data_IF_962584652484
#
_entry.id   IF_962584652484
#
_cell.length_a   1.000
_cell.length_b   1.000
_cell.length_c   1.000
_cell.angle_alpha   90.00
_cell.angle_beta   90.00
_cell.angle_gamma   90.00
#
_symmetry.space_group_name_H-M   'P 1'
#
loop_
_entity.id
_entity.type
_entity.pdbx_description
1 polymer ?
#
# COMPACT_ATOMS: atom_id res chain seq x y z
N UNK A 1 -27.65 39.05 48.31
CA UNK A 1 -26.59 38.44 47.61
C UNK A 1 -25.15 38.20 47.98
N UNK A 2 -24.94 36.57 47.88
CA UNK A 2 -23.75 36.50 47.67
C UNK A 2 -23.38 35.27 47.07
N UNK A 3 -23.17 35.43 45.39
CA UNK A 3 -23.02 34.51 44.16
C UNK A 3 -21.76 33.69 44.29
N UNK A 4 -22.28 32.49 44.68
CA UNK A 4 -21.10 31.48 44.41
C UNK A 4 -20.68 31.09 42.85
N UNK A 5 -19.33 31.04 42.91
CA UNK A 5 -18.64 30.62 41.22
C UNK A 5 -18.90 29.45 41.04
N UNK A 6 -19.38 29.49 39.25
CA UNK A 6 -20.08 27.60 38.67
C UNK A 6 -18.21 27.31 38.96
N UNK A 7 -17.98 25.72 39.14
CA UNK A 7 -16.82 25.22 38.98
C UNK A 7 -16.68 24.93 36.88
N UNK A 8 -15.56 24.84 36.22
CA UNK A 8 -15.19 24.50 35.13
C UNK A 8 -14.98 23.30 35.01
N UNK A 9 -15.42 22.16 34.42
CA UNK A 9 -15.19 20.79 34.91
C UNK A 9 -14.03 20.72 33.38
N UNK A 10 -12.75 20.28 33.16
CA UNK A 10 -12.24 19.77 31.84
C UNK A 10 -12.91 19.11 31.14
N UNK A 11 -13.48 19.30 29.89
CA UNK A 11 -14.14 18.18 28.34
C UNK A 11 -12.39 18.49 27.50
N UNK A 12 -11.56 17.99 27.36
CA UNK A 12 -10.69 17.29 26.67
C UNK A 12 -11.44 17.36 25.32
N UNK A 13 -11.64 18.01 24.26
CA UNK A 13 -11.61 17.10 23.03
C UNK A 13 -11.12 15.95 22.61
N UNK A 14 -12.11 14.81 22.19
CA UNK A 14 -12.14 13.37 21.96
C UNK A 14 -10.86 13.82 20.63
N UNK A 15 -9.88 13.41 19.91
CA UNK A 15 -8.80 13.78 18.71
C UNK A 15 -10.12 13.43 17.68
N UNK A 16 -10.16 14.11 16.92
CA UNK A 16 -10.29 14.27 15.41
C UNK A 16 -9.65 13.22 14.62
N UNK A 17 -10.56 11.58 14.09
CA UNK A 17 -10.12 10.98 13.40
C UNK A 17 -9.25 11.85 12.44
N UNK A 18 -8.10 11.82 12.06
CA UNK A 18 -6.88 12.45 10.71
C UNK A 18 -7.66 11.47 9.28
N UNK A 19 -7.64 12.31 8.19
CA UNK A 19 -8.06 11.60 7.05
C UNK A 19 -7.05 11.00 6.56
N UNK A 20 -6.90 9.66 6.19
CA UNK A 20 -5.54 8.89 5.68
C UNK A 20 -6.26 8.90 4.14
N UNK A 21 -5.30 10.05 3.72
CA UNK A 21 -4.84 10.32 2.16
C UNK A 21 -3.55 9.91 1.69
N UNK A 22 -3.77 9.93 0.04
CA UNK A 22 -3.29 8.19 -0.09
C UNK A 22 -1.91 8.29 -1.28
N UNK A 23 -1.02 6.95 -1.16
CA UNK A 23 0.00 6.74 -2.41
C UNK A 23 1.64 7.14 -2.08
N UNK A 24 1.80 6.12 -1.01
CA UNK A 24 3.50 5.94 -0.69
C UNK A 24 4.01 4.85 -1.81
N UNK A 25 4.98 4.85 -2.37
CA UNK A 25 5.58 4.31 -3.10
C UNK A 25 6.46 4.04 -3.60
N UNK A 26 7.54 3.58 -3.01
CA UNK A 26 9.20 3.34 -3.80
C UNK A 26 9.26 1.65 -4.18
N UNK A 27 10.54 1.77 -5.08
CA UNK A 27 10.68 0.87 -6.22
C UNK A 27 11.70 0.32 -5.73
N UNK A 28 11.16 -1.27 -5.28
CA UNK A 28 11.83 -2.76 -4.46
C UNK A 28 12.46 -3.90 -5.78
N UNK A 29 13.28 -4.45 -5.96
CA UNK A 29 13.68 -5.51 -7.03
C UNK A 29 13.24 -7.10 -5.93
N UNK A 30 12.00 -7.34 -6.60
CA UNK A 30 11.72 -8.52 -5.90
C UNK A 30 11.10 -9.73 -6.85
N UNK A 31 11.65 -10.81 -5.91
CA UNK A 31 11.51 -12.15 -7.02
C UNK A 31 10.37 -12.85 -6.61
N UNK A 32 9.36 -12.41 -7.21
CA UNK A 32 7.99 -12.55 -7.30
C UNK A 32 7.51 -13.63 -8.47
N UNK A 33 6.40 -14.30 -7.45
CA UNK A 33 6.16 -15.16 -9.22
C UNK A 33 4.85 -14.31 -9.74
N UNK A 34 5.25 -14.05 -10.92
CA UNK A 34 4.14 -13.40 -11.78
C UNK A 34 3.15 -14.03 -12.24
N UNK A 35 1.93 -13.58 -11.52
CA UNK A 35 0.25 -14.04 -12.86
C UNK A 35 0.42 -13.57 -14.28
N UNK A 36 0.57 -14.77 -15.43
CA UNK A 36 0.79 -14.35 -16.68
C UNK A 36 -0.61 -14.07 -16.55
N UNK A 37 -1.54 -14.46 -16.27
CA UNK A 37 -3.45 -14.78 -16.54
C UNK A 37 -4.15 -15.45 -15.47
N UNK A 38 -5.03 -15.07 -15.27
CA UNK A 38 -5.98 -15.07 -14.17
C UNK A 38 -7.71 -15.41 -14.66
N UNK A 39 -8.14 -16.31 -14.14
CA UNK A 39 -9.30 -16.32 -14.68
C UNK A 39 -10.21 -16.95 -13.39
N UNK A 40 -11.49 -16.49 -13.35
CA UNK A 40 -12.45 -16.66 -12.40
C UNK A 40 -13.62 -17.49 -12.82
N UNK A 41 -14.14 -18.63 -12.36
CA UNK A 41 -15.10 -19.12 -13.23
C UNK A 41 -15.84 -20.18 -12.13
N UNK A 42 -17.13 -20.35 -12.28
CA UNK A 42 -17.77 -21.67 -11.78
C UNK A 42 -18.55 -22.48 -12.75
N UNK A 43 -18.82 -23.70 -12.13
CA UNK A 43 -18.97 -24.77 -12.66
C UNK A 43 -20.03 -25.57 -12.20
N UNK A 44 -21.54 -25.57 -12.55
CA UNK A 44 -22.35 -26.73 -11.39
C UNK A 44 -22.38 -28.12 -12.41
N UNK A 45 -21.91 -29.32 -11.44
CA UNK A 45 -22.50 -30.82 -11.89
C UNK A 45 -23.71 -31.33 -11.11
N UNK A 46 -24.46 -31.82 -11.51
CA UNK A 46 -25.74 -32.58 -10.90
C UNK A 46 -25.32 -34.22 -11.40
N UNK A 47 -24.85 -34.91 -10.00
CA UNK A 47 -24.59 -35.93 -10.47
C UNK A 47 -25.81 -37.25 -9.79
N UNK A 48 -26.09 -38.77 -10.38
CA UNK A 48 -26.86 -39.46 -9.67
C UNK A 48 -25.98 -40.46 -8.68
N UNK A 49 -25.75 -40.33 -7.91
CA UNK A 49 -24.40 -40.86 -7.28
C UNK A 49 -25.36 -42.57 -6.34
N UNK A 50 -24.76 -43.69 -6.53
CA UNK A 50 -25.05 -44.51 -5.65
C UNK A 50 -24.96 -44.95 -4.41
N UNK A 51 -25.79 -45.55 -3.45
CA UNK A 51 -25.44 -45.27 -1.50
C UNK A 51 -24.89 -46.57 -1.79
N UNK A 52 -23.65 -46.27 -1.19
CA UNK A 52 -22.12 -47.37 -1.56
C UNK A 52 -22.65 -48.31 -0.31
N UNK A 53 -23.10 -47.97 0.95
CA UNK A 53 -23.54 -49.17 1.98
C UNK A 53 -24.35 -49.86 1.45
N UNK A 54 -24.51 -51.19 1.12
CA UNK A 54 -25.76 -52.50 0.98
C UNK A 54 -26.47 -51.91 2.55
N UNK A 55 -26.21 -52.11 3.69
CA UNK A 55 -27.57 -51.95 4.29
C UNK A 55 -28.13 -50.62 4.45
N UNK A 56 -27.51 -49.52 4.30
CA UNK A 56 -28.30 -48.13 4.24
C UNK A 56 -29.18 -48.18 3.28
N UNK A 57 -28.63 -48.71 1.89
CA UNK A 57 -29.22 -48.60 0.66
C UNK A 57 -31.00 -49.85 0.99
N UNK A 58 -30.68 -50.95 1.41
CA UNK A 58 -31.55 -51.51 1.82
C UNK A 58 -32.93 -50.61 2.63
N UNK A 59 -32.62 -50.47 4.03
CA UNK A 59 -33.29 -49.38 4.54
C UNK A 59 -33.96 -48.45 4.22
N UNK A 60 -32.98 -47.72 3.06
CA UNK A 60 -34.15 -46.39 2.26
C UNK A 60 -34.65 -47.07 1.36
N UNK A 61 -34.50 -47.87 0.54
CA UNK A 61 -35.74 -48.63 -0.40
C UNK A 61 -36.73 -49.18 0.37
N UNK A 62 -36.48 -49.67 1.72
CA UNK A 62 -37.65 -50.33 2.35
C UNK A 62 -38.40 -49.28 2.79
N UNK A 63 -37.97 -47.65 3.51
CA UNK A 63 -38.18 -46.64 3.82
C UNK A 63 -39.43 -46.00 2.68
N UNK A 64 -38.64 -45.69 1.63
CA UNK A 64 -39.33 -45.15 0.06
C UNK A 64 -40.46 -45.99 -0.06
N UNK A 65 -40.79 -47.57 -0.07
CA UNK A 65 -41.87 -48.06 -0.50
C UNK A 65 -42.55 -48.39 0.62
N UNK A 66 -42.20 -48.11 1.55
CA UNK A 66 -43.10 -47.78 2.75
C UNK A 66 -43.92 -46.42 3.12
N UNK A 67 -43.49 -45.13 2.08
CA UNK A 67 -44.00 -44.09 1.80
C UNK A 67 -43.45 -43.27 2.69
N UNK A 68 -42.39 -43.58 3.44
CA UNK A 68 -41.39 -42.56 4.58
C UNK A 68 -40.64 -41.78 4.25
N UNK A 69 -40.96 -40.46 4.66
CA UNK A 69 -40.25 -39.47 4.16
C UNK A 69 -38.51 -39.78 4.42
N UNK A 70 -37.84 -39.80 3.01
CA UNK A 70 -36.03 -39.97 3.22
C UNK A 70 -35.37 -38.13 3.38
N UNK A 71 -34.82 -37.16 4.17
CA UNK A 71 -34.04 -36.44 3.55
C UNK A 71 -32.61 -36.51 3.41
N UNK A 72 -32.21 -36.72 2.79
CA UNK A 72 -30.40 -36.22 2.57
C UNK A 72 -30.29 -35.12 2.37
N UNK A 73 -29.13 -34.46 2.79
CA UNK A 73 -28.58 -33.49 3.07
C UNK A 73 -27.08 -33.71 2.62
N UNK A 74 -26.74 -32.78 2.26
CA UNK A 74 -25.40 -32.51 1.55
C UNK A 74 -24.88 -31.41 2.36
N UNK A 75 -23.54 -31.70 2.87
CA UNK A 75 -22.36 -30.76 2.99
C UNK A 75 -21.27 -30.38 2.03
N UNK A 76 -21.13 -29.12 2.33
CA UNK A 76 -20.23 -28.99 1.21
C UNK A 76 -18.82 -29.36 1.68
N UNK A 77 -17.28 -29.66 0.58
CA UNK A 77 -16.46 -29.60 1.02
C UNK A 77 -15.39 -28.93 1.48
N UNK A 78 -14.36 -28.80 2.30
CA UNK A 78 -13.99 -27.25 2.81
C UNK A 78 -13.04 -27.60 1.43
N UNK A 79 -13.21 -25.89 0.53
CA UNK A 79 -12.40 -25.39 -0.46
C UNK A 79 -10.85 -26.19 -0.27
N UNK A 80 -10.02 -26.66 0.29
CA UNK A 80 -9.10 -26.62 0.58
C UNK A 80 -8.24 -28.57 0.27
N UNK A 81 -9.70 -29.01 0.33
CA UNK A 81 -9.95 -30.50 0.04
C UNK A 81 -9.99 -31.05 -1.11
N UNK A 82 -10.00 -29.91 -2.02
CA UNK A 82 -10.10 -30.14 -3.22
C UNK A 82 -8.93 -30.19 -4.15
N UNK A 83 -8.96 -31.31 -5.28
CA UNK A 83 -8.06 -31.79 -5.96
C UNK A 83 -8.08 -30.79 -7.11
N UNK A 84 -6.93 -30.37 -7.75
CA UNK A 84 -6.87 -29.60 -9.01
C UNK A 84 -5.79 -30.52 -9.66
N UNK A 85 -6.10 -31.05 -10.91
CA UNK A 85 -5.16 -30.93 -12.09
C UNK A 85 -5.04 -30.24 -13.21
N UNK A 86 -4.10 -29.54 -13.69
CA UNK A 86 -4.15 -29.13 -15.02
C UNK A 86 -2.95 -29.43 -15.90
N UNK A 87 -3.14 -29.79 -16.98
CA UNK A 87 -2.87 -29.65 -18.04
C UNK A 87 -2.47 -29.05 -19.16
N UNK A 88 -1.48 -28.58 -19.91
CA UNK A 88 -1.05 -27.88 -21.24
C UNK A 88 -1.30 -28.69 -22.34
N UNK A 89 -2.94 -28.81 -23.35
CA UNK A 89 -2.80 -29.05 -24.46
C UNK A 89 -2.09 -28.67 -25.72
N UNK A 90 -1.67 -26.87 -25.45
CA UNK A 90 -1.20 -26.13 -26.53
C UNK A 90 -0.84 -24.85 -26.24
N UNK A 91 0.40 -24.35 -26.58
CA UNK A 91 1.09 -23.29 -26.18
C UNK A 91 0.54 -22.33 -27.09
N UNK A 92 0.52 -21.12 -26.19
CA UNK A 92 -0.01 -20.10 -26.63
C UNK A 92 -0.18 -18.77 -25.81
N UNK A 93 -0.67 -17.79 -27.11
CA UNK A 93 -0.89 -16.47 -26.04
C UNK A 93 -2.40 -15.93 -27.16
N UNK A 94 -3.62 -16.34 -26.82
CA UNK A 94 -3.93 -17.86 -26.04
C UNK A 94 -3.25 -19.02 -26.33
N UNK A 95 -3.55 -19.89 -25.50
CA UNK A 95 -2.83 -21.28 -25.14
C UNK A 95 -3.94 -21.97 -24.65
N UNK A 96 -4.07 -23.74 -24.92
CA UNK A 96 -5.25 -24.27 -24.49
C UNK A 96 -4.65 -25.05 -23.19
N UNK A 97 -5.38 -24.97 -22.22
CA UNK A 97 -5.10 -26.01 -20.76
C UNK A 97 -6.90 -27.05 -20.09
N UNK A 98 -6.52 -27.65 -20.12
CA UNK A 98 -7.52 -29.11 -19.42
C UNK A 98 -7.44 -28.99 -17.95
N UNK A 99 -8.16 -28.79 -17.29
CA UNK A 99 -7.99 -29.03 -15.68
C UNK A 99 -9.37 -29.61 -15.03
N UNK A 100 -8.88 -30.58 -14.25
CA UNK A 100 -9.43 -31.54 -14.08
C UNK A 100 -9.60 -31.33 -12.16
N UNK A 101 -11.00 -31.18 -12.00
CA UNK A 101 -11.20 -31.24 -10.57
C UNK A 101 -11.92 -32.10 -10.21
N UNK A 102 -11.31 -32.40 -8.38
CA UNK A 102 -12.13 -33.50 -7.54
C UNK A 102 -12.75 -32.66 -6.38
N UNK A 103 -14.11 -32.98 -6.50
CA UNK A 103 -14.58 -32.37 -5.56
C UNK A 103 -14.95 -33.36 -4.61
N UNK A 104 -14.55 -33.39 -3.02
CA UNK A 104 -14.96 -34.37 -2.20
C UNK A 104 -16.35 -33.69 -1.30
N UNK A 105 -17.54 -33.91 -1.57
CA UNK A 105 -18.64 -33.77 -0.91
C UNK A 105 -19.31 -34.81 -0.08
N UNK A 106 -19.67 -34.19 1.40
CA UNK A 106 -20.19 -35.60 2.31
C UNK A 106 -21.87 -35.81 2.16
N UNK A 107 -22.18 -36.85 2.07
CA UNK A 107 -23.49 -37.05 2.20
C UNK A 107 -24.04 -37.14 3.57
N UNK A 108 -24.93 -37.47 4.08
CA UNK A 108 -26.01 -37.79 4.98
C UNK A 108 -27.39 -37.97 5.33
N UNK A 109 -27.64 -39.28 4.91
CA UNK A 109 -29.07 -39.67 4.82
C UNK A 109 -30.11 -39.59 6.56
N UNK A 110 -31.20 -39.36 6.04
CA UNK A 110 -32.19 -39.02 7.60
C UNK A 110 -33.45 -39.97 6.96
N UNK A 111 -33.72 -40.99 8.32
CA UNK A 111 -35.53 -41.10 8.11
C UNK A 111 -36.32 -41.19 8.94
N UNK A 112 -36.63 -40.28 9.48
CA UNK A 112 -37.83 -39.77 10.44
C UNK A 112 -37.15 -39.10 11.26
N UNK A 113 -36.34 -38.11 10.59
CA UNK A 113 -34.89 -37.25 11.64
C UNK A 113 -33.71 -38.33 12.17
N UNK A 114 -33.79 -39.30 11.68
CA UNK A 114 -32.59 -40.06 12.46
C UNK A 114 -31.69 -40.37 11.20
N UNK A 115 -30.83 -40.05 11.83
CA UNK A 115 -29.38 -40.18 10.91
C UNK A 115 -29.06 -41.65 10.46
N UNK A 116 -29.24 -42.48 9.45
CA UNK A 116 -28.83 -43.88 9.40
C UNK A 116 -27.25 -43.90 8.60
N UNK A 117 -27.47 -43.41 7.65
CA UNK A 117 -25.86 -43.52 7.53
C UNK A 117 -25.45 -42.22 6.92
N UNK A 118 -23.62 -41.93 6.72
CA UNK A 118 -22.93 -41.22 5.62
C UNK A 118 -21.53 -41.83 4.77
N UNK A 119 -21.54 -41.17 3.92
CA UNK A 119 -20.36 -41.29 3.13
C UNK A 119 -20.08 -39.99 2.13
N UNK A 120 -18.84 -40.25 1.42
CA UNK A 120 -18.06 -39.09 0.70
C UNK A 120 -18.77 -39.56 -1.02
N UNK A 121 -19.16 -38.50 -1.73
CA UNK A 121 -19.09 -38.96 -3.35
C UNK A 121 -18.60 -37.71 -3.46
N UNK A 122 -17.28 -38.26 -4.75
CA UNK A 122 -16.30 -37.37 -5.62
C UNK A 122 -16.92 -37.01 -6.66
N UNK A 123 -17.00 -35.66 -6.58
CA UNK A 123 -17.44 -35.24 -8.11
C UNK A 123 -16.58 -34.65 -9.14
N UNK A 124 -16.37 -34.77 -10.52
CA UNK A 124 -14.88 -34.46 -11.21
C UNK A 124 -15.48 -33.65 -11.95
N UNK A 125 -15.24 -32.59 -12.65
CA UNK A 125 -15.40 -31.65 -13.11
C UNK A 125 -13.82 -31.39 -14.28
N UNK A 126 -14.50 -31.90 -15.40
CA UNK A 126 -13.67 -31.39 -16.91
C UNK A 126 -13.74 -30.34 -17.64
N UNK A 127 -12.37 -28.95 -17.18
CA UNK A 127 -12.50 -27.85 -17.96
C UNK A 127 -11.92 -27.66 -19.40
N UNK A 128 -11.93 -26.87 -20.20
CA UNK A 128 -11.21 -26.53 -21.35
C UNK A 128 -11.13 -24.93 -21.33
N UNK A 129 -9.60 -24.20 -20.48
CA UNK A 129 -9.60 -22.92 -20.65
C UNK A 129 -8.50 -22.84 -21.31
N UNK A 130 -9.02 -21.44 -21.99
CA UNK A 130 -7.88 -20.26 -22.93
C UNK A 130 -7.14 -19.49 -21.97
N UNK A 131 -5.29 -19.85 -21.68
CA UNK A 131 -5.00 -19.23 -20.83
C UNK A 131 -3.46 -18.80 -21.64
N UNK A 132 -3.53 -17.56 -21.10
CA UNK A 132 -1.53 -17.39 -21.71
C UNK A 132 -0.46 -18.04 -21.22
N UNK A 133 -0.14 -19.34 -22.17
CA UNK A 133 0.46 -20.21 -21.50
C UNK A 133 1.78 -20.52 -22.95
N UNK A 134 2.91 -18.98 -22.66
CA UNK A 134 4.26 -19.47 -23.79
C UNK A 134 4.78 -20.19 -23.59
N UNK A 135 5.70 -20.65 -24.69
CA UNK A 135 6.52 -21.57 -24.98
C UNK A 135 7.34 -21.51 -23.93
N UNK A 136 7.81 -22.30 -22.63
CA UNK A 136 8.79 -22.28 -21.29
C UNK A 136 7.61 -22.13 -19.94
N UNK A 137 6.89 -21.74 -20.12
CA UNK A 137 5.49 -22.49 -18.91
C UNK A 137 5.27 -23.90 -19.14
N UNK A 138 5.36 -24.65 -18.09
CA UNK A 138 5.16 -26.16 -17.60
C UNK A 138 4.01 -26.77 -16.82
N UNK A 139 3.07 -27.34 -16.88
CA UNK A 139 1.49 -27.74 -16.30
C UNK A 139 2.19 -27.31 -14.37
N UNK A 140 2.99 -27.21 -14.06
CA UNK A 140 3.63 -26.78 -12.37
C UNK A 140 2.77 -25.25 -12.45
N UNK A 141 3.49 -24.92 -13.18
CA UNK A 141 3.15 -23.39 -12.68
C UNK A 141 1.64 -22.96 -13.56
N UNK A 142 0.61 -23.84 -12.67
CA UNK A 142 -0.35 -23.33 -13.32
C UNK A 142 -1.41 -24.14 -12.05
N UNK A 143 -1.46 -22.95 -11.03
CA UNK A 143 -2.20 -23.33 -10.06
C UNK A 143 -3.49 -22.71 -10.10
N UNK A 144 -4.08 -23.77 -9.49
CA UNK A 144 -5.71 -23.81 -9.17
C UNK A 144 -6.12 -23.65 -7.64
N UNK A 145 -7.17 -23.06 -7.61
CA UNK A 145 -7.84 -22.94 -5.91
C UNK A 145 -9.18 -23.00 -6.36
N UNK A 146 -9.64 -23.72 -5.10
CA UNK A 146 -11.13 -23.62 -5.15
C UNK A 146 -11.27 -22.48 -4.39
N UNK A 147 -12.38 -21.54 -4.45
CA UNK A 147 -12.87 -20.67 -3.29
C UNK A 147 -13.62 -20.92 -2.58
N UNK A 148 -15.21 -21.88 -3.10
CA UNK A 148 -16.10 -22.22 -2.20
C UNK A 148 -16.71 -23.13 -2.95
N UNK A 149 -17.02 -24.22 -2.56
CA UNK A 149 -17.48 -25.55 -2.57
C UNK A 149 -18.96 -25.16 -2.04
N UNK A 150 -20.05 -25.25 -2.86
CA UNK A 150 -21.83 -25.55 -2.40
C UNK A 150 -22.15 -26.30 -3.19
N UNK A 151 -22.94 -27.36 -2.34
CA UNK A 151 -23.41 -28.75 -2.43
C UNK A 151 -25.14 -28.81 -1.85
N UNK A 152 -26.08 -29.35 -2.89
CA UNK A 152 -27.52 -29.54 -2.43
C UNK A 152 -28.12 -30.90 -2.90
N UNK A 153 -28.62 -31.31 -2.23
CA UNK A 153 -29.45 -32.59 -2.83
C UNK A 153 -31.09 -32.06 -3.33
N UNK A 154 -31.61 -32.73 -4.47
CA UNK A 154 -33.08 -32.31 -4.25
C UNK A 154 -33.86 -33.37 -3.22
N UNK A 155 -35.02 -32.93 -3.59
CA UNK A 155 -35.74 -33.21 -1.91
C UNK A 155 -36.90 -34.09 -3.67
N UNK A 156 -36.37 -34.49 -4.47
CA UNK A 156 -37.48 -35.13 -5.29
C UNK A 156 -37.03 -36.74 -5.41
N UNK A 157 -38.13 -37.55 -5.51
CA UNK A 157 -38.14 -38.94 -5.13
C UNK A 157 -37.04 -39.34 -5.88
N UNK A 158 -36.18 -40.25 -5.02
CA UNK A 158 -35.17 -40.87 -5.06
C UNK A 158 -35.38 -42.60 -6.14
N UNK A 159 -34.71 -42.27 -7.28
CA UNK A 159 -35.36 -43.50 -8.06
C UNK A 159 -33.64 -43.82 -9.01
N UNK A 160 -34.15 -45.06 -8.63
CA UNK A 160 -33.12 -45.79 -9.74
C UNK A 160 -32.84 -47.51 -9.88
N UNK A 161 -32.73 -47.88 -10.74
CA UNK A 161 -32.27 -49.51 -11.45
C UNK A 161 -31.85 -50.38 -10.28
N UNK A 162 -32.76 -51.65 -10.41
CA UNK A 162 -32.67 -52.42 -9.96
C UNK A 162 -31.45 -53.20 -10.43
N UNK A 163 -30.33 -53.65 -9.58
CA UNK A 163 -29.97 -53.62 -7.88
C UNK A 163 -29.45 -52.93 -7.73
N UNK A 164 -28.91 -51.67 -8.23
CA UNK A 164 -28.48 -50.54 -7.59
C UNK A 164 -29.71 -49.36 -6.44
N UNK A 165 -30.52 -49.88 -6.74
CA UNK A 165 -31.42 -49.24 -5.67
C UNK A 165 -31.84 -47.97 -6.29
N UNK A 166 -32.45 -46.76 -5.04
CA UNK A 166 -32.17 -45.17 -5.45
C UNK A 166 -31.10 -44.63 -5.70
N UNK A 167 -30.82 -44.17 -6.45
CA UNK A 167 -29.81 -43.14 -6.16
C UNK A 167 -30.07 -41.37 -5.91
N UNK A 168 -29.30 -40.74 -5.27
CA UNK A 168 -29.39 -39.67 -4.61
C UNK A 168 -28.82 -38.50 -5.97
N UNK A 169 -29.56 -37.51 -6.55
CA UNK A 169 -28.54 -36.36 -6.90
C UNK A 169 -28.29 -35.86 -6.37
N UNK A 170 -27.01 -35.52 -6.46
CA UNK A 170 -26.08 -34.33 -5.84
C UNK A 170 -25.70 -33.25 -6.72
N UNK A 171 -25.96 -31.97 -6.36
CA UNK A 171 -25.57 -30.89 -7.43
C UNK A 171 -24.81 -30.21 -6.46
N UNK A 172 -23.57 -30.25 -7.20
CA UNK A 172 -22.23 -29.38 -6.73
C UNK A 172 -21.74 -28.51 -7.56
N UNK A 173 -22.06 -26.83 -6.90
CA UNK A 173 -21.04 -25.83 -7.67
C UNK A 173 -19.76 -25.34 -6.98
N UNK A 174 -19.17 -25.27 -7.74
CA UNK A 174 -17.57 -25.02 -7.50
C UNK A 174 -16.91 -24.12 -8.19
N UNK A 175 -17.00 -22.94 -7.23
CA UNK A 175 -16.16 -21.58 -7.37
C UNK A 175 -14.93 -21.87 -7.62
N UNK A 176 -14.00 -21.72 -8.20
CA UNK A 176 -12.76 -21.78 -8.69
C UNK A 176 -11.93 -20.64 -9.37
N UNK A 177 -10.48 -20.52 -9.13
CA UNK A 177 -9.75 -19.65 -9.91
C UNK A 177 -8.58 -20.37 -10.22
N UNK A 178 -8.09 -19.90 -11.67
CA UNK A 178 -6.76 -20.62 -12.65
C UNK A 178 -5.78 -19.29 -12.42
N UNK A 179 -4.69 -19.23 -11.95
CA UNK A 179 -3.52 -18.79 -12.16
C UNK A 179 -2.42 -19.42 -12.79
N UNK A 180 -1.72 -18.51 -14.13
CA UNK A 180 -0.78 -19.06 -14.44
C UNK A 180 0.61 -18.20 -14.08
N UNK A 181 1.29 -18.99 -13.11
CA UNK A 181 2.36 -18.21 -12.49
C UNK A 181 3.85 -18.41 -12.91
N UNK A 182 4.54 -17.65 -13.59
CA UNK A 182 6.40 -17.98 -13.58
C UNK A 182 7.15 -17.36 -12.26
N UNK A 183 8.23 -17.51 -12.27
CA UNK A 183 9.07 -16.84 -11.72
C UNK A 183 9.69 -15.72 -12.04
N UNK A 184 9.74 -14.87 -11.92
CA UNK A 184 10.83 -13.85 -13.13
C UNK A 184 11.42 -13.00 -11.76
N UNK A 185 11.95 -12.11 -12.41
CA UNK A 185 12.63 -10.76 -11.29
C UNK A 185 12.38 -9.67 -12.05
N UNK A 186 11.45 -8.81 -10.89
CA UNK A 186 10.62 -7.63 -11.43
C UNK A 186 11.66 -6.55 -10.41
N UNK A 187 11.95 -5.33 -11.15
CA UNK A 187 12.05 -3.96 -10.43
C UNK A 187 10.19 -3.19 -10.45
N UNK A 188 9.86 -3.22 -8.88
CA UNK A 188 8.09 -2.68 -9.69
C UNK A 188 8.48 -1.48 -8.26
N UNK A 189 7.36 -0.36 -9.29
CA UNK A 189 6.54 0.08 -8.27
C UNK A 189 5.28 -0.46 -8.72
N UNK A 190 4.57 -0.70 -7.98
CA UNK A 190 3.55 -1.94 -8.27
C UNK A 190 2.24 -1.25 -6.93
N UNK A 191 0.88 -1.20 -7.63
CA UNK A 191 -0.15 -1.45 -7.08
C UNK A 191 -0.76 -3.14 -7.21
N UNK A 192 -1.29 -3.10 -6.03
CA UNK A 192 -2.38 -4.59 -5.86
C UNK A 192 -2.87 -4.55 -6.57
N UNK A 193 -3.12 -6.13 -7.92
CA UNK A 193 -4.41 -5.92 -8.46
C UNK A 193 -5.45 -6.48 -7.89
N UNK A 194 -6.84 -5.41 -7.89
CA UNK A 194 -7.92 -5.79 -8.49
C UNK A 194 -8.33 -7.06 -9.75
N UNK A 195 -9.63 -8.27 -8.91
CA UNK A 195 -10.43 -8.42 -9.93
C UNK A 195 -11.36 -7.37 -10.76
N UNK A 196 -11.48 -7.62 -11.79
CA UNK A 196 -12.02 -7.11 -12.77
C UNK A 196 -13.09 -7.40 -12.30
N UNK A 197 -14.77 -6.70 -12.09
CA UNK A 197 -16.24 -6.97 -11.93
C UNK A 197 -16.58 -7.56 -13.37
N UNK A 198 -17.31 -8.49 -13.16
CA UNK A 198 -18.06 -9.25 -14.52
C UNK A 198 -18.96 -8.39 -15.12
N UNK A 199 -18.39 -7.16 -15.68
CA UNK A 199 -19.32 -6.18 -16.31
C UNK A 199 -20.03 -6.20 -17.24
N UNK A 200 -19.67 -7.53 -18.13
CA UNK A 200 -20.79 -8.08 -19.44
C UNK A 200 -22.13 -9.29 -18.63
N UNK A 201 -23.03 -8.45 -18.99
CA UNK A 201 -24.36 -8.76 -18.38
C UNK A 201 -24.78 -10.21 -19.09
N UNK A 202 -24.29 -11.10 -18.56
CA UNK A 202 -25.68 -12.26 -18.64
C UNK A 202 -26.20 -12.43 -17.58
N UNK A 203 -27.60 -12.21 -17.30
CA UNK A 203 -28.48 -11.96 -16.69
C UNK A 203 -28.80 -13.61 -15.84
N UNK A 204 -28.39 -13.67 -14.35
CA UNK A 204 -29.10 -14.36 -13.59
C UNK A 204 -28.32 -13.97 -11.81
N UNK A 205 -28.93 -13.73 -11.10
CA UNK A 205 -28.28 -13.76 -9.69
C UNK A 205 -27.97 -14.81 -8.78
N UNK A 206 -26.87 -15.06 -8.73
CA UNK A 206 -25.98 -15.10 -7.45
C UNK A 206 -24.91 -14.59 -6.86
N UNK A 207 -24.31 -13.26 -6.23
CA UNK A 207 -23.41 -12.95 -6.14
C UNK A 207 -22.64 -13.55 -4.49
N UNK A 208 -21.73 -13.99 -4.95
CA UNK A 208 -20.44 -14.04 -3.44
C UNK A 208 -19.90 -13.10 -2.68
N UNK A 209 -20.16 -12.84 -1.40
CA UNK A 209 -19.54 -11.82 -0.90
C UNK A 209 -17.99 -11.58 -0.84
N UNK A 210 -17.99 -10.72 -1.22
CA UNK A 210 -16.36 -10.13 -1.04
C UNK A 210 -15.61 -9.77 0.23
N UNK A 211 -16.12 -10.05 1.09
CA UNK A 211 -15.96 -9.78 2.48
C UNK A 211 -15.68 -11.04 3.47
N UNK A 212 -14.90 -11.62 2.47
CA UNK A 212 -13.86 -12.67 3.50
C UNK A 212 -12.59 -12.46 3.26
N UNK A 213 -12.12 -11.61 2.36
CA UNK A 213 -10.08 -11.47 2.39
C UNK A 213 -9.95 -10.60 3.47
N UNK A 214 -9.32 -11.06 4.56
CA UNK A 214 -8.40 -10.22 5.88
C UNK A 214 -7.01 -10.26 5.29
N UNK A 215 -6.40 -9.52 5.27
CA UNK A 215 -4.93 -9.39 4.74
C UNK A 215 -4.22 -8.76 6.17
N UNK A 216 -3.14 -9.71 5.94
CA UNK A 216 -2.11 -9.37 6.97
C UNK A 216 -1.50 -8.04 7.42
N UNK A 217 -1.34 -7.65 8.85
CA UNK A 217 -0.83 -6.54 9.16
C UNK A 217 0.50 -5.98 8.77
N UNK A 218 0.94 -4.91 8.24
CA UNK A 218 2.38 -4.32 7.72
C UNK A 218 2.73 -4.06 8.89
N UNK A 219 4.39 -3.67 8.82
CA UNK A 219 5.58 -3.13 9.97
C UNK A 219 5.24 -1.62 10.08
N UNK A 220 5.75 -1.06 11.29
CA UNK A 220 5.51 -0.24 11.05
C UNK A 220 6.84 1.04 11.14
N UNK A 221 7.79 0.10 9.98
CA UNK A 221 9.41 0.65 9.91
C UNK A 221 8.99 0.51 8.45
N UNK A 222 8.78 0.40 8.01
CA UNK A 222 8.66 0.34 6.15
C UNK A 222 7.30 0.81 5.66
N UNK A 223 7.45 1.86 4.37
CA UNK A 223 8.37 2.27 3.44
C UNK A 223 8.85 3.19 4.76
N UNK A 224 10.15 3.96 3.99
CA UNK A 224 11.11 5.63 4.42
C UNK A 224 10.12 6.34 4.19
N UNK A 225 10.50 7.75 4.85
CA UNK A 225 9.85 8.89 3.84
C UNK A 225 10.39 9.71 2.90
N UNK A 226 9.41 9.60 1.92
CA UNK A 226 10.11 10.45 0.25
C UNK A 226 9.40 12.08 0.50
N UNK A 227 10.47 12.50 -0.36
CA UNK A 227 9.46 13.97 -0.48
C UNK A 227 8.98 14.25 -2.09
N UNK A 228 8.11 15.38 -1.87
CA UNK A 228 7.30 15.19 -2.94
C UNK A 228 8.13 16.33 -3.90
N UNK A 229 9.05 17.07 -3.94
CA UNK A 229 10.03 17.82 -4.77
C UNK A 229 11.71 17.74 -4.47
N UNK A 230 12.29 17.82 -4.95
CA UNK A 230 14.18 17.88 -4.87
C UNK A 230 14.65 19.55 -4.74
N UNK A 231 15.57 20.02 -4.50
CA UNK A 231 16.29 21.28 -4.42
C UNK A 231 17.83 20.75 -4.16
N UNK A 232 18.53 21.77 -5.21
CA UNK A 232 20.07 21.90 -5.06
C UNK A 232 19.81 23.53 -4.45
N UNK A 233 20.55 24.01 -3.20
CA UNK A 233 21.05 25.60 -3.52
C UNK A 233 22.55 25.47 -3.26
N UNK A 234 23.31 25.88 -3.99
CA UNK A 234 24.37 26.53 -3.71
C UNK A 234 25.05 28.34 -3.64
N UNK A 235 25.35 28.84 -2.68
CA UNK A 235 25.63 30.02 -2.53
C UNK A 235 27.20 30.05 -2.14
N UNK A 236 28.19 30.73 -2.62
CA UNK A 236 29.36 31.08 -1.94
C UNK A 236 29.82 32.50 -2.08
N UNK A 237 29.76 32.68 -0.61
CA UNK A 237 30.32 33.81 -0.03
C UNK A 237 29.24 35.43 -0.26
N UNK A 238 28.06 35.05 -0.89
CA UNK A 238 27.04 35.92 -0.94
C UNK A 238 26.47 36.87 0.01
N UNK A 239 26.74 38.42 -0.51
CA UNK A 239 26.30 39.48 0.19
C UNK A 239 25.04 39.31 0.95
N UNK A 240 25.04 39.05 2.97
CA UNK A 240 24.15 38.79 3.47
C UNK A 240 23.65 39.78 4.32
N UNK A 241 22.34 40.55 4.57
CA UNK A 241 22.00 41.08 5.58
C UNK A 241 20.88 40.16 6.81
N UNK A 242 21.93 39.42 7.48
CA UNK A 242 21.28 38.57 8.66
C UNK A 242 21.03 39.26 9.70
N UNK A 243 19.94 39.08 10.74
CA UNK A 243 19.02 39.05 12.06
C UNK A 243 18.95 38.36 12.83
N UNK A 244 20.28 39.29 13.64
CA UNK A 244 20.60 38.45 14.86
C UNK A 244 19.92 38.28 16.31
N UNK A 245 19.30 37.17 16.77
CA UNK A 245 19.10 37.91 17.90
C UNK A 245 17.49 37.96 18.22
N UNK A 246 17.19 38.39 19.28
CA UNK A 246 15.53 38.80 19.76
C UNK A 246 15.30 40.19 19.73
N UNK A 247 16.44 40.55 20.08
CA UNK A 247 16.55 42.37 19.93
C UNK A 247 16.52 42.86 18.16
N UNK A 248 16.80 42.09 17.49
CA UNK A 248 16.37 42.18 15.56
C UNK A 248 18.03 42.93 15.39
N UNK A 249 19.15 42.85 15.98
CA UNK A 249 20.35 43.23 15.29
C UNK A 249 20.67 42.76 13.81
N UNK A 250 20.93 43.98 12.72
CA UNK A 250 21.30 43.62 11.64
C UNK A 250 22.64 43.62 11.45
N UNK A 251 23.41 42.70 10.66
CA UNK A 251 24.99 42.53 10.79
C UNK A 251 25.13 42.08 9.00
N UNK A 252 26.61 42.94 8.81
CA UNK A 252 26.64 42.54 7.38
C UNK A 252 27.69 41.57 7.36
N UNK A 253 27.59 40.49 6.61
CA UNK A 253 28.26 39.72 6.15
C UNK A 253 28.02 38.81 5.15
N UNK A 254 29.09 37.53 5.12
CA UNK A 254 28.70 36.89 3.80
C UNK A 254 28.33 35.26 4.27
N UNK A 255 27.09 34.78 3.35
CA UNK A 255 26.65 33.37 3.24
C UNK A 255 27.26 32.83 2.76
N UNK A 256 27.81 30.92 3.33
CA UNK A 256 28.21 30.31 2.14
C UNK A 256 26.66 29.03 2.51
N UNK A 257 26.38 28.67 1.56
CA UNK A 257 25.25 27.18 1.85
C UNK A 257 25.73 26.25 0.72
N UNK A 258 25.88 25.05 0.80
CA UNK A 258 26.07 24.38 -0.21
C UNK A 258 24.30 22.81 0.47
N UNK A 259 23.87 23.05 -0.18
CA UNK A 259 22.63 22.31 0.06
C UNK A 259 21.75 21.51 -0.57
N UNK A 260 21.73 19.91 -0.56
CA UNK A 260 20.90 19.15 -1.45
C UNK A 260 20.08 18.44 -0.14
N UNK A 261 18.60 18.88 -1.19
CA UNK A 261 17.64 18.26 -0.67
C UNK A 261 16.79 17.25 -1.49
N UNK A 262 16.67 16.34 -0.43
CA UNK A 262 15.40 14.70 -1.12
C UNK A 262 16.13 14.32 -2.40
N UNK A 263 17.21 14.43 -2.43
CA UNK A 263 17.94 13.85 -3.81
C UNK A 263 17.30 12.55 -4.16
N UNK A 264 17.30 12.76 -5.62
CA UNK A 264 16.03 10.90 -6.13
C UNK A 264 15.02 10.93 -5.37
N UNK A 265 13.97 12.32 -4.41
CA UNK A 265 12.98 12.34 -4.04
C UNK A 265 12.63 11.80 -2.64
N UNK A 266 14.20 11.49 -1.78
CA UNK A 266 14.49 10.34 -0.84
C UNK A 266 14.82 11.73 0.57
N UNK A 267 14.21 11.59 1.38
CA UNK A 267 14.28 12.28 2.14
C UNK A 267 15.80 12.03 2.96
N UNK A 268 16.23 10.94 3.29
CA UNK A 268 17.05 10.31 3.65
C UNK A 268 18.55 10.32 3.11
N UNK A 269 18.30 11.15 1.78
CA UNK A 269 19.74 11.49 1.11
C UNK A 269 20.04 13.11 0.93
N UNK A 270 18.84 13.55 1.72
CA UNK A 270 19.19 14.95 2.17
C UNK A 270 19.98 15.57 2.73
N UNK A 271 21.11 16.33 2.64
CA UNK A 271 21.90 17.34 3.62
C UNK A 271 22.43 18.44 3.18
N UNK A 272 22.53 19.45 3.95
CA UNK A 272 23.29 20.58 3.79
C UNK A 272 24.33 21.34 4.82
N UNK A 273 24.84 21.90 4.77
CA UNK A 273 25.81 22.61 5.41
C UNK A 273 25.83 24.12 5.21
N UNK A 274 25.66 25.27 6.16
CA UNK A 274 25.67 26.66 6.19
C UNK A 274 26.57 27.05 6.92
N UNK A 275 27.59 28.42 6.23
CA UNK A 275 28.48 29.41 7.29
C UNK A 275 27.66 30.61 6.98
N UNK A 276 27.82 31.45 8.06
CA UNK A 276 28.40 33.00 7.96
C UNK A 276 29.20 33.68 8.63
N UNK A 277 29.57 34.92 7.65
CA UNK A 277 31.20 34.94 8.14
C UNK A 277 30.58 36.72 7.82
N UNK A 278 30.51 37.40 9.33
CA UNK A 278 30.34 38.54 9.40
C UNK A 278 31.59 39.52 9.18
N UNK A 279 31.31 40.68 8.31
CA UNK A 279 32.20 41.66 7.40
C UNK A 279 31.90 43.19 7.87
N UNK A 280 31.58 43.05 9.03
CA UNK A 280 31.87 44.59 9.45
C UNK A 280 32.80 44.24 10.32
N UNK A 281 33.98 44.61 9.71
CA UNK A 281 35.14 45.05 9.87
C UNK A 281 34.88 47.05 10.29
N UNK A 282 35.89 46.78 11.54
CA UNK A 282 36.23 48.09 11.97
C UNK A 282 37.58 48.53 10.58
N UNK A 283 36.93 49.36 9.61
CA UNK A 283 37.78 49.83 8.80
C UNK A 283 38.91 50.76 9.65
N UNK A 284 40.48 50.57 8.92
CA UNK A 284 41.54 51.62 9.42
C UNK A 284 41.25 52.99 9.29
N UNK A 285 40.96 53.67 9.89
CA UNK A 285 40.83 55.25 10.22
C UNK A 285 41.88 55.60 10.64
N UNK A 286 42.92 56.02 10.29
CA UNK A 286 43.87 56.62 11.38
C UNK A 286 43.26 58.01 11.82
N UNK A 287 42.83 57.71 12.80
CA UNK A 287 42.24 58.84 13.51
C UNK A 287 43.07 58.51 15.57
N UNK A 288 43.48 59.85 15.92
CA UNK A 288 43.93 59.04 17.34
C UNK A 288 43.27 59.35 18.26
N UNK A 289 42.51 58.57 18.66
CA UNK A 289 41.51 58.97 19.80
C UNK A 289 40.49 57.26 20.27
N UNK A 290 40.38 56.86 21.83
CA UNK A 290 40.59 55.85 22.14
C UNK A 290 39.99 55.00 21.84
N UNK A 291 40.96 53.72 21.48
CA UNK A 291 40.79 52.21 21.68
C UNK A 291 38.88 51.77 21.33
N UNK A 292 38.52 52.19 19.58
CA UNK A 292 37.39 50.98 19.70
C UNK A 292 37.32 49.88 20.30
N UNK A 293 35.97 49.99 20.53
CA UNK A 293 36.07 48.79 21.53
C UNK A 293 35.44 47.72 20.36
N UNK A 294 35.88 46.07 20.54
CA UNK A 294 35.87 45.54 19.11
C UNK A 294 34.41 45.07 18.78
N UNK A 295 33.89 45.48 17.65
CA UNK A 295 32.37 44.72 17.35
C UNK A 295 32.35 43.59 18.02
N UNK A 296 31.08 42.84 18.03
CA UNK A 296 31.03 40.99 18.74
C UNK A 296 31.21 40.70 17.17
N UNK A 297 31.69 39.49 16.59
CA UNK A 297 32.08 38.81 15.62
C UNK A 297 30.87 37.80 15.46
N UNK A 298 30.09 38.07 14.84
CA UNK A 298 28.85 37.16 14.71
C UNK A 298 29.27 35.92 13.31
N UNK A 299 30.55 35.94 13.51
CA UNK A 299 30.44 34.16 12.30
C UNK A 299 30.24 33.27 12.86
N UNK A 300 29.20 32.20 12.49
CA UNK A 300 29.16 30.96 12.46
C UNK A 300 29.32 29.79 11.43
N UNK A 301 29.36 28.39 11.96
CA UNK A 301 29.18 27.27 11.11
C UNK A 301 27.70 26.45 11.72
N UNK A 302 26.77 25.99 11.07
CA UNK A 302 25.32 25.46 10.88
C UNK A 302 25.57 24.53 10.28
N UNK A 303 25.81 23.17 10.82
CA UNK A 303 25.05 21.64 10.30
C UNK A 303 23.56 21.52 11.06
N UNK A 304 23.29 20.63 10.12
CA UNK A 304 22.28 20.08 10.46
C UNK A 304 22.41 18.39 11.14
N UNK A 305 21.61 17.80 12.08
CA UNK A 305 21.31 16.88 13.30
C UNK A 305 20.76 15.42 12.59
N UNK A 306 19.12 16.42 11.97
CA UNK A 306 18.34 15.72 11.45
C UNK A 306 17.67 16.33 10.52
N UNK A 307 17.01 15.82 9.45
CA UNK A 307 16.30 16.71 8.80
C UNK A 307 14.69 15.63 8.63
N UNK A 308 13.86 16.59 9.40
CA UNK A 308 12.48 15.60 10.03
C UNK A 308 11.49 16.02 8.60
N UNK A 309 11.46 17.20 8.18
CA UNK A 309 10.00 17.20 7.04
C UNK A 309 10.67 18.49 6.16
N UNK A 310 10.04 17.80 4.63
CA UNK A 310 10.21 18.90 3.53
C UNK A 310 8.83 18.81 3.32
N UNK A 311 8.73 20.28 3.34
CA UNK A 311 7.05 20.88 2.62
C UNK A 311 7.67 21.66 1.34
N UNK A 312 7.06 20.84 0.16
CA UNK A 312 6.91 21.35 -0.74
C UNK A 312 5.44 22.17 -1.84
N UNK A 313 6.17 23.59 -2.19
CA UNK A 313 5.12 24.51 -2.95
C UNK A 313 5.22 24.56 -4.42
N UNK A 314 4.89 23.35 -5.55
CA UNK A 314 5.20 23.39 -6.37
C UNK A 314 4.61 24.23 -7.16
N UNK A 315 3.70 25.22 -7.18
CA UNK A 315 2.85 26.15 -7.44
C UNK A 315 3.98 27.47 -7.29
N UNK A 316 4.45 27.64 -6.55
CA UNK A 316 5.35 28.85 -6.08
C UNK A 316 6.94 28.50 -6.26
N UNK A 317 7.47 26.87 -7.03
CA UNK A 317 8.67 26.63 -6.96
C UNK A 317 9.55 26.99 -5.68
N UNK A 318 8.82 26.32 -5.15
CA UNK A 318 9.95 26.73 -3.53
C UNK A 318 9.71 25.75 -2.94
N UNK A 319 10.86 25.17 -1.71
CA UNK A 319 10.20 24.24 -0.46
C UNK A 319 10.93 24.57 0.76
N UNK A 320 10.26 24.07 1.75
CA UNK A 320 10.78 24.21 3.34
C UNK A 320 11.64 23.24 3.93
N UNK A 321 12.63 23.33 4.61
CA UNK A 321 13.01 21.79 5.23
C UNK A 321 12.79 22.31 6.65
N UNK A 322 12.91 21.67 7.43
CA UNK A 322 12.71 21.51 9.51
C UNK A 322 13.17 20.18 9.58
N UNK A 323 13.99 20.69 10.96
CA UNK A 323 14.83 19.77 11.95
C UNK A 323 15.71 20.65 12.81
N UNK A 324 16.34 19.77 13.31
CA UNK A 324 17.29 20.52 14.51
C UNK A 324 19.01 19.87 14.07
N UNK A 325 19.62 21.13 14.40
CA UNK A 325 21.19 20.87 14.45
C UNK A 325 22.11 21.40 15.48
N UNK A 326 23.27 22.07 15.17
CA UNK A 326 24.67 22.30 16.02
C UNK A 326 24.90 23.89 15.36
N UNK A 327 24.48 24.45 15.66
CA UNK A 327 25.09 26.32 15.09
C UNK A 327 26.36 26.32 16.36
N UNK A 328 27.91 26.42 15.88
CA UNK A 328 28.89 26.63 16.16
C UNK A 328 29.45 28.49 16.41
N UNK A 329 30.02 28.60 17.43
CA UNK A 329 30.14 30.09 17.01
C UNK A 329 31.64 30.24 18.13
N UNK A 330 32.39 30.62 17.02
CA UNK A 330 33.73 30.69 18.17
C UNK A 330 34.52 29.33 18.52
N UNK A 331 34.08 28.00 18.36
CA UNK A 331 33.97 26.34 18.24
C UNK A 331 33.26 26.27 19.64
N UNK A 332 32.12 26.77 20.08
CA UNK A 332 31.24 26.21 21.06
C UNK A 332 30.29 25.94 20.44
N UNK A 333 29.56 24.69 20.33
CA UNK A 333 27.93 24.27 19.81
C UNK A 333 26.74 24.66 20.40
N UNK A 334 26.13 25.06 20.04
CA UNK A 334 24.72 25.28 20.28
C UNK A 334 23.71 24.92 19.59
N UNK A 335 22.27 23.30 20.01
CA UNK A 335 21.78 23.47 19.34
C UNK A 335 20.20 23.86 19.17
N UNK A 336 19.88 24.05 18.37
CA UNK A 336 19.01 24.56 17.73
C UNK A 336 18.46 24.27 16.33
N UNK A 337 16.88 24.70 16.06
CA UNK A 337 16.00 24.61 15.27
C UNK A 337 16.14 24.98 14.13
N UNK A 338 16.27 24.36 12.82
CA UNK A 338 16.22 25.29 11.76
C UNK A 338 14.95 25.32 10.62
N UNK A 339 14.32 26.01 9.88
CA UNK A 339 13.67 26.20 8.82
C UNK A 339 14.50 26.93 7.68
N UNK A 340 14.95 25.97 6.75
CA UNK A 340 15.27 26.10 5.44
C UNK A 340 14.35 26.25 4.54
N UNK A 341 14.40 27.40 3.25
CA UNK A 341 13.80 27.86 2.32
C UNK A 341 14.59 27.99 1.18
N UNK A 342 14.52 27.31 0.11
CA UNK A 342 14.69 28.12 -0.82
C UNK A 342 13.42 27.63 -1.92
N UNK A 343 13.92 28.94 -3.15
CA UNK A 343 13.06 29.81 -3.67
C UNK A 343 14.29 29.53 -5.19
N UNK A 344 13.02 28.82 -5.96
CA UNK A 344 13.83 29.02 -7.59
C UNK A 344 13.44 30.11 -8.20
N UNK A 345 12.32 30.71 -8.11
CA UNK A 345 11.92 32.37 -8.73
C UNK A 345 12.63 33.11 -8.38
N UNK A 346 12.92 33.75 -7.12
CA UNK A 346 13.99 34.06 -6.97
C UNK A 346 15.38 33.82 -6.69
N UNK A 347 15.75 32.71 -7.18
CA UNK A 347 17.18 32.11 -6.95
C UNK A 347 17.70 32.13 -6.12
N UNK A 348 16.85 31.98 -4.76
CA UNK A 348 17.55 31.97 -3.40
C UNK A 348 17.34 31.19 -2.77
N UNK A 349 17.91 31.45 -0.81
CA UNK A 349 17.41 30.94 -0.03
C UNK A 349 17.11 31.96 1.52
N UNK A 350 16.51 31.38 2.47
CA UNK A 350 16.45 31.71 3.61
C UNK A 350 16.62 30.46 4.94
N UNK A 351 17.60 30.95 5.64
CA UNK A 351 17.48 29.92 6.87
C UNK A 351 17.22 30.58 7.97
N UNK A 352 16.52 29.82 8.70
CA UNK A 352 15.88 30.71 10.09
C UNK A 352 16.18 29.91 11.27
N UNK A 353 17.28 29.97 11.97
CA UNK A 353 17.28 29.01 13.52
C UNK A 353 16.59 30.04 14.73
N UNK A 354 15.79 28.57 15.40
CA UNK A 354 15.59 28.97 16.29
C UNK A 354 15.79 28.42 17.59
N UNK A 355 15.71 29.01 18.98
CA UNK A 355 16.49 27.94 19.76
C UNK A 355 15.31 27.48 20.57
N UNK A 356 15.65 26.53 21.56
CA UNK A 356 14.28 25.71 22.35
C UNK A 356 13.53 26.60 22.95
N UNK A 357 13.17 27.73 23.49
CA UNK A 357 12.01 28.20 23.17
C UNK A 357 11.25 28.93 22.27
N UNK A 358 11.57 28.47 20.90
CA UNK A 358 11.15 28.99 19.48
C UNK A 358 11.92 30.52 19.39
N UNK A 359 11.99 31.25 19.50
CA UNK A 359 12.52 32.34 19.79
C UNK A 359 13.64 32.40 18.58
N UNK A 360 13.14 33.14 17.73
CA UNK A 360 14.14 33.43 16.07
C UNK A 360 15.63 33.84 16.76
N UNK A 361 16.52 32.84 16.62
CA UNK A 361 18.17 33.72 17.24
C UNK A 361 19.05 33.93 15.83
N UNK A 362 18.52 33.67 14.64
CA UNK A 362 19.00 33.99 13.41
C UNK A 362 18.39 34.20 12.43
N UNK A 363 17.68 35.19 11.34
CA UNK A 363 17.39 34.87 10.14
C UNK A 363 18.96 35.28 8.88
N UNK A 364 18.39 34.65 8.06
CA UNK A 364 19.66 35.18 6.72
C UNK A 364 19.35 36.20 6.00
N UNK A 365 17.42 36.30 5.91
CA UNK A 365 16.82 36.99 5.28
C UNK A 365 16.74 35.80 4.08
N UNK A 366 16.53 36.81 2.53
CA UNK A 366 16.74 36.14 1.48
C UNK A 366 17.98 36.04 0.60
N UNK A 367 18.67 35.35 0.79
CA UNK A 367 20.24 35.47 -0.06
C UNK A 367 20.31 34.41 -1.66
N UNK A 368 20.95 35.69 -2.18
CA UNK A 368 20.98 34.92 -3.93
C UNK A 368 21.96 33.43 -3.67
N UNK A 369 21.00 32.39 -4.53
CA UNK A 369 22.07 31.20 -4.74
C UNK A 369 21.94 30.50 -6.06
N UNK A 370 22.90 29.77 -6.75
CA UNK A 370 22.36 29.02 -7.18
C UNK A 370 21.52 28.19 -6.86
N UNK A 371 20.05 27.89 -7.65
CA UNK A 371 19.10 26.98 -6.98
C UNK A 371 18.63 25.91 -8.43
N UNK A 372 18.72 25.27 -8.18
CA UNK A 372 18.07 24.17 -8.56
C UNK A 372 16.42 22.97 -8.35
N UNK A 373 15.41 23.31 -8.99
CA UNK A 373 14.42 22.96 -8.29
C UNK A 373 13.59 21.95 -9.61
N UNK A 374 13.44 20.57 -8.79
CA UNK A 374 12.16 19.65 -9.60
C UNK A 374 11.78 19.67 -8.88
N UNK A 375 10.08 19.15 -9.65
CA UNK A 375 9.06 18.19 -9.07
C UNK A 375 9.55 17.18 -9.43
N UNK A 376 8.93 16.28 -8.11
CA UNK A 376 9.23 14.48 -7.70
C UNK A 376 7.88 14.31 -8.58
N UNK A 377 7.55 13.53 -10.05
CA UNK A 377 6.51 13.43 -10.55
C UNK A 377 6.01 12.20 -9.51
N UNK A 378 4.64 12.72 -9.09
CA UNK A 378 4.06 11.54 -7.87
C UNK A 378 2.97 10.97 -8.98
N UNK A 379 2.63 9.71 -8.36
CA UNK A 379 1.42 8.90 -9.25
C UNK A 379 0.24 9.83 -9.63
N UNK A 380 -0.40 10.76 -9.19
CA UNK A 380 -1.25 11.57 -8.79
C UNK A 380 -1.27 12.54 -10.20
N UNK A 381 -0.40 12.58 -10.45
CA UNK A 381 0.20 13.75 -11.71
C UNK A 381 0.25 12.44 -12.97
N UNK A 382 0.83 11.54 -13.25
CA UNK A 382 0.57 10.46 -14.04
C UNK A 382 -0.73 10.01 -14.56
N UNK A 383 -1.96 10.52 -13.43
CA UNK A 383 -3.49 9.88 -13.63
C UNK A 383 -4.20 11.10 -14.42
N UNK A 384 -3.81 12.00 -14.13
CA UNK A 384 -3.92 13.65 -14.43
C UNK A 384 -3.61 14.01 -15.64
N UNK A 385 -2.59 13.90 -16.02
CA UNK A 385 -2.37 13.90 -17.25
C UNK A 385 -2.86 13.50 -19.04
N UNK A 386 -3.74 11.81 -18.84
CA UNK A 386 -4.00 11.41 -19.25
C UNK A 386 -5.57 11.65 -19.36
N UNK A 387 -6.02 13.23 -18.51
CA UNK A 387 -7.49 13.66 -18.67
C UNK A 387 -7.11 14.93 -19.56
N UNK A 388 -6.34 15.59 -19.86
CA UNK A 388 -5.85 16.54 -20.88
C UNK A 388 -5.52 16.21 -22.32
N UNK A 389 -5.32 15.31 -22.73
CA UNK A 389 -5.55 15.11 -24.36
C UNK A 389 -6.30 14.57 -25.15
N UNK A 390 -7.22 15.46 -24.94
CA UNK A 390 -8.52 15.49 -26.06
C UNK A 390 -8.53 16.68 -26.43
N UNK A 391 -7.69 17.60 -27.47
CA UNK A 391 -7.89 18.71 -28.35
C UNK A 391 -7.53 18.57 -29.41
#
# INVERSE_FOLDING_TARGET
MNKRRPIKGSQTPTPTPTPLDPNDLAPECIKVDKVYDWVFFSNQDENKNFIPDEQCRKEVSEALAAGIEVNVKCFPADPEDVECRAKILEHGNPGRVSIVWTVPVRIKIFIKKKKICSFTVRTQFQDEVMLCVPEGIKDKHIHCKATDVQCSSSTLPLMGPDPFGPMIPVRVLLCKDVQVEFPVKLEVLGKFCFPRPNDIPVPNGLECPLDAFEFPPQCDFFPVDNCECQATALARNEETFATFGTDGTIVTGTSTLEAEICQECALANSRFTYSFTDTDEDGPTPTPTPTPTPSPDFSFTFEPTTIDEVLCNTEAGSLSVFGEGERSFNGTPEHVFYELRIFSDLAGFQLILRNTAGAIVFDSGIVDALVRFDECDTFADLLNNNVNGNG
#
